data_IF_696572757090
#
_entry.id   IF_696572757090
#
_cell.length_a   1.000
_cell.length_b   1.000
_cell.length_c   1.000
_cell.angle_alpha   90.00
_cell.angle_beta   90.00
_cell.angle_gamma   90.00
#
_symmetry.space_group_name_H-M   'P 1'
#
loop_
_entity.id
_entity.type
_entity.pdbx_description
1 polymer ?
#
# COMPACT_ATOMS: atom_id res chain seq x y z
N UNK A 1 48.30 -6.75 10.84
CA UNK A 1 47.14 -5.97 11.07
C UNK A 1 46.47 -5.61 10.13
N UNK A 2 45.52 -7.16 9.66
CA UNK A 2 44.47 -6.48 8.66
C UNK A 2 43.47 -6.03 9.23
N UNK A 3 42.74 -4.61 8.74
CA UNK A 3 41.67 -4.00 9.14
C UNK A 3 40.39 -4.76 7.98
N UNK A 4 39.39 -5.83 8.42
CA UNK A 4 38.49 -6.20 7.49
C UNK A 4 37.19 -5.01 7.51
N UNK A 5 36.90 -4.23 6.63
CA UNK A 5 36.12 -3.55 5.95
C UNK A 5 34.66 -4.23 6.15
N UNK A 6 33.95 -3.69 7.39
CA UNK A 6 32.93 -4.69 6.97
C UNK A 6 31.61 -3.86 5.91
N UNK A 7 31.59 -4.27 4.97
CA UNK A 7 30.53 -3.59 3.95
C UNK A 7 29.10 -3.04 4.84
N UNK A 8 28.69 -2.16 5.00
CA UNK A 8 27.45 -1.68 4.84
C UNK A 8 26.55 -1.92 3.56
N UNK A 9 25.56 -2.87 3.06
CA UNK A 9 25.32 -3.37 2.43
C UNK A 9 24.11 -3.78 2.42
N UNK A 10 22.81 -2.84 2.04
CA UNK A 10 21.64 -2.46 2.47
C UNK A 10 20.55 -1.50 1.97
N UNK A 11 20.71 -0.27 2.32
CA UNK A 11 19.97 0.19 1.68
C UNK A 11 20.02 1.27 0.83
N UNK A 12 21.05 1.78 0.18
CA UNK A 12 21.41 2.35 -1.16
C UNK A 12 20.84 2.04 -2.33
N UNK A 13 20.74 0.68 -2.38
CA UNK A 13 20.00 -0.41 -3.50
C UNK A 13 18.64 0.39 -4.14
N UNK A 14 17.97 0.10 -3.16
CA UNK A 14 16.06 0.35 -3.36
C UNK A 14 15.84 1.34 -3.55
N UNK A 15 16.46 2.06 -3.44
CA UNK A 15 15.63 3.91 -3.82
C UNK A 15 15.97 4.39 -5.11
N UNK A 16 17.13 3.57 -5.86
CA UNK A 16 17.49 3.84 -7.62
C UNK A 16 16.63 2.67 -8.15
N UNK A 17 15.64 1.72 -7.87
CA UNK A 17 14.73 0.67 -8.10
C UNK A 17 13.72 1.02 -8.62
N UNK A 18 12.87 2.64 -8.46
CA UNK A 18 11.78 3.13 -8.72
C UNK A 18 11.85 4.32 -8.45
N UNK A 19 10.78 5.00 -8.88
CA UNK A 19 10.42 6.69 -8.34
C UNK A 19 9.23 6.20 -8.16
N UNK A 20 8.83 7.12 -7.18
CA UNK A 20 7.08 7.62 -7.16
C UNK A 20 7.03 8.65 -7.81
N UNK A 21 5.87 8.95 -7.96
CA UNK A 21 4.43 10.22 -8.04
C UNK A 21 3.54 10.62 -8.63
N UNK A 22 2.94 11.33 -7.74
CA UNK A 22 1.70 11.81 -8.20
C UNK A 22 1.28 11.79 -9.26
N UNK A 23 -0.08 11.03 -9.44
CA UNK A 23 -1.07 10.63 -10.43
C UNK A 23 -2.12 12.38 -10.55
N UNK A 24 -2.06 13.18 -11.72
CA UNK A 24 -2.40 14.27 -11.82
C UNK A 24 -3.88 14.59 -12.59
N UNK A 25 -3.51 13.81 -13.66
CA UNK A 25 -3.99 13.83 -15.16
C UNK A 25 -4.74 12.76 -14.87
N UNK A 26 -5.80 12.88 -15.70
CA UNK A 26 -6.49 11.61 -16.32
C UNK A 26 -6.01 10.29 -17.23
N UNK A 27 -5.03 10.44 -17.59
CA UNK A 27 -4.65 9.91 -18.69
C UNK A 27 -3.57 8.86 -18.17
N UNK A 28 -3.16 9.53 -17.37
CA UNK A 28 -2.31 8.65 -16.40
C UNK A 28 -3.31 7.75 -15.21
N UNK A 29 -4.41 8.07 -15.11
CA UNK A 29 -5.70 7.95 -14.17
C UNK A 29 -6.44 6.55 -14.58
N UNK A 30 -6.71 6.85 -15.98
CA UNK A 30 -7.17 5.55 -16.81
C UNK A 30 -6.03 4.36 -17.37
N UNK A 31 -4.74 4.82 -17.56
CA UNK A 31 -3.83 3.50 -17.82
C UNK A 31 -4.02 3.13 -16.49
N UNK A 32 -3.96 2.99 -15.37
CA UNK A 32 -3.71 2.18 -14.14
C UNK A 32 -4.90 1.56 -14.08
N UNK A 33 -6.45 2.10 -14.15
CA UNK A 33 -7.19 1.13 -14.08
C UNK A 33 -7.76 0.07 -15.12
N UNK A 34 -6.98 0.85 -16.68
CA UNK A 34 -6.56 -0.41 -17.56
C UNK A 34 -5.90 -1.48 -17.20
N UNK A 35 -4.85 -0.90 -16.52
CA UNK A 35 -3.56 -2.02 -15.57
C UNK A 35 -4.64 -3.38 -14.70
N UNK A 36 -4.89 -2.35 -13.90
CA UNK A 36 -5.50 -3.35 -12.68
C UNK A 36 -6.79 -4.23 -13.43
N UNK A 37 -7.34 -3.83 -14.67
CA UNK A 37 -8.83 -4.67 -15.40
C UNK A 37 -7.55 -5.59 -16.23
N UNK A 38 -6.86 -5.17 -16.82
CA UNK A 38 -5.71 -6.15 -17.79
C UNK A 38 -5.47 -7.61 -16.57
N UNK A 39 -4.97 -7.01 -15.28
CA UNK A 39 -4.00 -8.01 -14.48
C UNK A 39 -5.61 -8.87 -13.40
N UNK A 40 -6.75 -8.38 -13.61
CA UNK A 40 -7.68 -8.99 -12.37
C UNK A 40 -7.28 -8.48 -11.35
N UNK A 41 -6.93 -7.39 -10.66
CA UNK A 41 -7.49 -6.71 -9.44
C UNK A 41 -8.43 -5.82 -9.09
N UNK A 42 -9.36 -5.62 -10.71
CA UNK A 42 -9.91 -4.16 -10.01
C UNK A 42 -11.50 -5.02 -8.85
N UNK A 43 -11.50 -6.34 -8.66
CA UNK A 43 -12.22 -6.66 -8.06
C UNK A 43 -11.69 -6.92 -6.17
N UNK A 44 -10.17 -7.00 -5.94
CA UNK A 44 -9.69 -6.30 -4.75
C UNK A 44 -9.69 -5.23 -4.57
N UNK A 45 -8.98 -4.48 -5.65
CA UNK A 45 -8.94 -3.33 -5.26
C UNK A 45 -10.13 -1.96 -5.07
N UNK A 46 -11.40 -2.83 -5.51
CA UNK A 46 -12.41 -2.01 -5.42
C UNK A 46 -13.64 -2.73 -5.37
N UNK A 47 -13.42 -3.54 -4.62
CA UNK A 47 -14.21 -4.83 -3.85
C UNK A 47 -15.60 -4.49 -3.50
N UNK A 48 -16.27 -2.66 -3.11
CA UNK A 48 -17.47 -2.49 -3.06
C UNK A 48 -18.24 -2.80 -3.95
N UNK A 49 -17.73 -2.41 -5.60
CA UNK A 49 -18.48 -2.41 -6.74
C UNK A 49 -18.50 -3.45 -7.37
N UNK A 50 -19.94 -4.02 -7.69
CA UNK A 50 -19.76 -5.63 -8.34
C UNK A 50 -19.25 -5.31 -9.89
N UNK A 51 -19.40 -4.18 -10.43
CA UNK A 51 -18.59 -4.10 -11.81
C UNK A 51 -17.76 -2.90 -12.18
N UNK A 52 -16.70 -2.70 -11.10
CA UNK A 52 -16.38 -1.66 -11.76
C UNK A 52 -15.50 -0.89 -12.97
N UNK A 53 -16.08 0.30 -13.12
CA UNK A 53 -15.91 1.02 -14.23
C UNK A 53 -14.98 2.06 -14.52
N UNK A 54 -14.58 2.40 -15.91
CA UNK A 54 -12.91 3.52 -15.82
C UNK A 54 -14.40 5.08 -15.09
N UNK A 55 -15.35 5.29 -15.31
CA UNK A 55 -15.72 6.53 -14.41
C UNK A 55 -15.81 6.23 -13.29
N UNK A 56 -16.28 5.38 -12.62
CA UNK A 56 -16.46 4.64 -10.88
C UNK A 56 -14.89 5.01 -10.56
N UNK A 57 -13.90 4.52 -11.04
CA UNK A 57 -12.89 5.10 -10.53
C UNK A 57 -12.08 6.40 -10.78
N UNK A 58 -12.40 6.95 -12.09
CA UNK A 58 -11.90 8.42 -12.04
C UNK A 58 -12.62 9.24 -10.83
N UNK A 59 -14.33 9.31 -11.08
CA UNK A 59 -14.80 9.92 -9.88
C UNK A 59 -14.16 9.61 -8.49
N UNK A 60 -13.88 8.40 -8.00
CA UNK A 60 -12.74 8.08 -6.91
C UNK A 60 -11.71 8.74 -6.47
N UNK A 61 -10.84 8.15 -7.81
CA UNK A 61 -9.21 9.10 -7.61
C UNK A 61 -9.40 10.25 -7.89
N UNK A 62 -10.34 11.40 -8.29
CA UNK A 62 -10.45 12.48 -8.19
C UNK A 62 -11.17 13.74 -7.45
N UNK A 63 -11.62 12.76 -6.28
CA UNK A 63 -12.53 13.38 -5.06
C UNK A 63 -11.44 14.55 -4.56
N UNK A 64 -12.33 15.50 -4.10
CA UNK A 64 -11.00 16.71 -3.65
C UNK A 64 -10.16 15.57 -2.01
N UNK A 65 -8.98 16.12 -2.05
CA UNK A 65 -8.06 16.06 -1.03
C UNK A 65 -7.28 14.72 -1.24
N UNK A 66 -7.91 13.71 -2.07
CA UNK A 66 -6.76 12.53 -2.55
C UNK A 66 -5.55 12.52 -3.17
N UNK A 67 -4.90 11.80 -2.89
CA UNK A 67 -3.48 11.87 -3.28
C UNK A 67 -3.42 10.29 -4.30
N UNK A 68 -3.18 10.16 -5.11
CA UNK A 68 -2.99 9.24 -5.98
C UNK A 68 -1.36 9.12 -6.27
N UNK A 69 -1.12 7.98 -6.11
CA UNK A 69 0.67 7.67 -6.09
C UNK A 69 0.82 6.89 -6.93
N UNK A 70 1.84 6.78 -7.95
CA UNK A 70 2.09 5.59 -8.79
C UNK A 70 3.77 5.49 -8.41
N UNK A 71 4.16 4.04 -7.81
CA UNK A 71 5.36 3.56 -8.40
C UNK A 71 6.14 3.37 -9.77
N UNK A 72 7.18 3.88 -10.03
CA UNK A 72 7.31 3.51 -11.78
C UNK A 72 8.92 3.06 -11.69
N UNK A 73 9.41 1.72 -12.53
CA UNK A 73 10.72 1.13 -12.65
C UNK A 73 11.61 2.75 -13.64
N UNK A 74 13.10 2.14 -13.87
CA UNK A 74 13.61 3.22 -14.41
C UNK A 74 12.98 3.03 -16.43
N UNK A 75 12.88 1.85 -16.30
CA UNK A 75 12.37 1.75 -17.90
C UNK A 75 10.81 2.18 -17.75
N UNK A 76 10.25 2.71 -17.08
CA UNK A 76 8.75 3.37 -17.44
C UNK A 76 7.60 2.59 -17.15
N UNK A 77 8.03 0.91 -16.24
CA UNK A 77 6.79 0.31 -16.48
C UNK A 77 6.65 0.81 -14.44
N UNK A 78 4.92 0.51 -14.64
CA UNK A 78 4.12 1.19 -13.55
C UNK A 78 4.50 -0.27 -12.45
N UNK A 79 4.79 -0.04 -11.13
CA UNK A 79 5.48 -1.26 -10.78
C UNK A 79 3.75 -1.63 -9.21
N UNK A 80 3.41 -0.47 -8.80
CA UNK A 80 2.30 -0.36 -8.15
C UNK A 80 1.57 1.21 -8.09
N UNK A 81 0.38 0.97 -7.75
CA UNK A 81 -0.41 2.77 -6.99
C UNK A 81 -0.96 2.51 -5.65
N UNK A 82 -0.56 3.38 -5.26
CA UNK A 82 -1.55 3.99 -3.84
C UNK A 82 -2.41 5.41 -3.86
N UNK A 83 -3.42 5.05 -3.49
CA UNK A 83 -4.51 5.84 -3.19
C UNK A 83 -4.70 6.40 -1.83
N UNK A 84 -4.76 7.51 -1.52
CA UNK A 84 -4.72 8.24 0.30
C UNK A 84 -5.91 9.65 -0.06
N UNK A 85 -6.88 8.71 1.10
CA UNK A 85 -8.04 9.66 1.23
C UNK A 85 -8.24 10.23 2.29
N UNK A 86 -8.48 11.30 2.59
CA UNK A 86 -9.11 12.07 3.92
C UNK A 86 -9.80 11.70 4.66
N UNK A 87 -9.60 11.23 5.44
CA UNK A 87 -10.70 10.72 6.63
C UNK A 87 -11.16 11.21 8.04
N UNK A 88 -10.56 11.36 8.40
CA UNK A 88 -11.05 12.49 9.50
C UNK A 88 -9.35 13.87 10.88
N UNK A 89 -9.72 14.55 10.45
CA UNK A 89 -8.87 15.56 10.89
C UNK A 89 -7.43 14.97 9.57
N UNK A 90 -6.22 14.60 10.19
CA UNK A 90 -4.77 14.36 9.87
C UNK A 90 -4.81 12.91 9.40
N UNK A 91 -5.72 12.31 9.71
CA UNK A 91 -5.85 10.66 9.55
C UNK A 91 -5.91 10.87 8.25
N UNK A 92 -5.27 9.44 7.12
CA UNK A 92 -5.87 9.34 5.76
C UNK A 92 -5.80 7.43 5.89
N UNK A 93 -7.35 7.01 4.93
CA UNK A 93 -7.26 6.10 4.33
C UNK A 93 -6.62 6.08 3.47
N UNK A 94 -5.90 4.02 3.41
CA UNK A 94 -4.93 4.22 2.39
C UNK A 94 -6.18 2.75 1.51
N UNK A 95 -5.97 2.65 0.31
CA UNK A 95 -5.49 1.37 -0.58
C UNK A 95 -4.18 1.40 -1.52
N UNK A 96 -3.77 0.20 -1.60
CA UNK A 96 -2.41 -0.36 -2.06
C UNK A 96 -2.69 -1.25 -2.86
N UNK A 97 -2.12 -1.25 -4.60
CA UNK A 97 -2.28 -2.30 -5.48
C UNK A 97 -0.80 -2.36 -5.87
N UNK A 98 -0.54 -3.20 -5.98
CA UNK A 98 0.74 -3.78 -6.82
C UNK A 98 0.74 -4.53 -7.59
N UNK A 99 1.53 -4.47 -8.71
CA UNK A 99 1.18 -5.31 -10.30
C UNK A 99 1.87 -6.09 -9.96
N UNK A 100 1.74 -7.26 -10.62
CA UNK A 100 2.33 -8.72 -10.62
C UNK A 100 4.04 -8.90 -10.68
N UNK A 101 4.28 -7.93 -11.71
CA UNK A 101 5.95 -8.26 -11.83
C UNK A 101 6.87 -7.58 -10.94
N UNK A 102 5.79 -6.46 -9.61
CA UNK A 102 6.67 -6.23 -8.53
C UNK A 102 6.23 -6.58 -7.27
N UNK A 103 5.58 -7.89 -7.60
CA UNK A 103 4.86 -8.62 -6.09
C UNK A 103 6.41 -8.70 -5.05
N UNK A 104 7.88 -9.35 -5.60
CA UNK A 104 8.66 -9.33 -4.55
C UNK A 104 9.56 -8.15 -3.89
N UNK A 105 8.58 -6.72 -4.44
CA UNK A 105 8.94 -5.54 -4.27
C UNK A 105 7.59 -4.61 -3.41
N UNK A 106 6.78 -5.57 -2.96
CA UNK A 106 5.56 -5.26 -2.37
C UNK A 106 6.13 -4.01 -1.66
N UNK A 107 6.56 -4.41 0.07
CA UNK A 107 6.79 -4.23 0.83
C UNK A 107 7.71 -2.69 0.66
N UNK A 108 8.95 -2.76 0.10
CA UNK A 108 9.69 -1.44 -0.40
C UNK A 108 9.32 -0.47 -0.82
N UNK A 109 8.08 -1.19 -1.85
CA UNK A 109 7.22 0.01 -2.54
C UNK A 109 6.53 0.50 -1.46
N UNK A 110 5.33 -0.13 -0.85
CA UNK A 110 4.67 0.31 0.34
C UNK A 110 5.01 0.96 1.04
N UNK A 111 6.30 0.73 1.57
CA UNK A 111 6.91 1.73 2.46
C UNK A 111 7.04 2.76 1.87
N UNK A 112 7.72 3.05 1.11
CA UNK A 112 8.45 4.58 0.25
C UNK A 112 7.49 4.90 -0.09
N UNK A 113 6.21 4.38 -0.33
CA UNK A 113 4.78 5.11 -0.98
C UNK A 113 4.24 6.15 0.82
N UNK A 114 3.60 5.01 1.53
CA UNK A 114 3.66 5.83 2.99
C UNK A 114 4.57 7.08 3.77
N UNK A 115 5.85 6.26 4.19
CA UNK A 115 6.84 7.35 4.15
C UNK A 115 6.26 8.50 3.24
N UNK A 116 6.48 8.66 2.16
CA UNK A 116 5.97 9.96 1.12
C UNK A 116 4.76 10.85 1.60
N UNK A 117 3.92 9.80 1.27
CA UNK A 117 2.70 10.67 2.26
C UNK A 117 3.07 11.20 3.67
N UNK A 118 3.45 10.37 4.34
CA UNK A 118 3.87 11.08 6.21
C UNK A 118 4.43 12.62 5.89
N UNK A 119 5.51 12.75 5.13
CA UNK A 119 6.01 13.36 4.82
C UNK A 119 5.85 14.73 4.08
N UNK A 120 4.93 14.44 3.10
CA UNK A 120 4.12 15.64 2.08
C UNK A 120 3.12 16.20 2.75
N UNK A 121 2.10 15.55 3.31
CA UNK A 121 1.06 16.08 3.22
C UNK A 121 1.00 16.11 4.89
N UNK A 122 1.64 16.24 5.77
CA UNK A 122 1.25 16.04 7.30
C UNK A 122 0.48 15.33 8.19
N UNK A 123 -0.03 14.31 7.44
CA UNK A 123 -0.57 12.85 7.65
C UNK A 123 -0.54 12.75 9.04
N UNK A 124 -0.96 12.21 10.23
CA UNK A 124 -0.79 12.30 11.39
C UNK A 124 -0.65 10.45 11.93
N UNK A 125 -1.73 9.62 11.02
CA UNK A 125 -1.66 8.20 10.64
C UNK A 125 -2.49 7.93 9.39
N UNK A 126 -2.11 6.44 8.63
CA UNK A 126 -2.94 6.08 7.97
C UNK A 126 -3.57 4.81 8.57
N UNK A 127 -4.93 4.67 8.24
CA UNK A 127 -5.87 4.21 8.57
C UNK A 127 -6.48 2.88 7.16
N UNK A 128 -6.81 2.03 7.30
CA UNK A 128 -7.41 1.11 6.25
C UNK A 128 -8.25 0.06 7.13
N UNK A 129 -9.36 -0.55 6.24
CA UNK A 129 -10.10 -1.39 6.52
C UNK A 129 -10.33 -2.25 5.28
N UNK A 130 -9.67 -3.62 5.51
CA UNK A 130 -9.46 -4.65 4.68
C UNK A 130 -10.14 -6.25 4.68
N UNK A 131 -11.09 -6.51 3.61
CA UNK A 131 -11.86 -7.90 3.71
C UNK A 131 -10.67 -8.45 4.70
N UNK A 132 -10.99 -9.29 5.49
CA UNK A 132 -10.65 -10.92 6.42
C UNK A 132 -10.27 -11.45 5.06
N UNK A 133 -10.67 -11.84 3.64
CA UNK A 133 -10.88 -12.30 2.92
C UNK A 133 -9.93 -12.61 2.15
N UNK A 134 -9.14 -11.01 2.56
CA UNK A 134 -7.89 -10.19 1.76
C UNK A 134 -7.03 -10.38 2.18
N UNK A 135 -6.26 -11.88 2.42
CA UNK A 135 -5.42 -11.85 3.09
C UNK A 135 -3.88 -11.43 3.10
N UNK A 136 -3.73 -10.90 1.14
CA UNK A 136 -2.75 -10.48 1.16
C UNK A 136 -2.44 -8.88 1.31
N UNK A 137 -3.64 -8.11 1.00
CA UNK A 137 -3.52 -6.61 1.92
C UNK A 137 -3.13 -6.37 2.70
N UNK A 138 -3.80 -7.01 4.12
CA UNK A 138 -3.91 -6.99 5.14
C UNK A 138 -1.87 -7.72 5.97
N UNK A 139 -2.02 -8.54 4.93
CA UNK A 139 -0.20 -9.30 5.45
C UNK A 139 0.79 -8.24 4.90
N UNK A 140 0.53 -7.53 3.63
CA UNK A 140 1.17 -6.57 2.97
C UNK A 140 1.76 -5.85 4.23
N UNK A 141 0.01 -5.19 4.84
CA UNK A 141 0.07 -3.94 5.48
C UNK A 141 0.88 -4.50 6.73
N UNK A 142 0.97 -5.46 7.23
CA UNK A 142 1.76 -5.88 8.27
C UNK A 142 2.79 -5.91 8.16
N UNK A 143 3.48 -6.69 6.86
CA UNK A 143 4.72 -6.53 7.01
C UNK A 143 5.70 -5.32 6.74
N UNK A 144 4.52 -4.05 6.11
CA UNK A 144 4.74 -2.53 6.24
C UNK A 144 5.00 -2.01 7.68
N UNK A 145 4.62 -3.08 8.50
CA UNK A 145 4.54 -2.01 10.39
C UNK A 145 2.90 -1.35 10.55
N UNK A 146 1.95 -1.92 9.80
CA UNK A 146 0.83 -1.50 10.53
C UNK A 146 0.50 -2.64 11.13
N UNK A 147 -0.26 -2.27 12.34
CA UNK A 147 -0.71 -2.72 13.58
C UNK A 147 -2.44 -3.08 13.47
N UNK A 148 -2.45 -4.44 13.80
CA UNK A 148 -4.13 -4.38 13.40
C UNK A 148 -4.52 -4.14 14.77
N UNK A 149 -5.51 -3.22 14.54
CA UNK A 149 -6.25 -2.03 15.76
C UNK A 149 -7.56 -2.80 16.23
N UNK A 150 -7.81 -3.76 15.28
CA UNK A 150 -9.38 -4.72 15.41
C UNK A 150 -9.65 -5.63 14.05
N UNK A 151 -11.21 -6.14 14.11
CA UNK A 151 -11.86 -6.87 13.69
C UNK A 151 -13.23 -6.26 13.34
N UNK A 152 -13.54 -5.99 12.72
CA UNK A 152 -14.76 -5.00 12.71
C UNK A 152 -16.08 -6.16 11.87
N UNK A 153 -17.14 -6.92 12.97
CA UNK A 153 -17.81 -7.74 12.17
C UNK A 153 -18.78 -6.97 11.07
N UNK A 154 -18.62 -7.77 9.48
CA UNK A 154 -19.52 -7.45 8.41
C UNK A 154 -19.59 -6.37 7.91
N UNK A 155 -18.16 -5.33 8.11
CA UNK A 155 -17.67 -4.58 7.69
C UNK A 155 -17.72 -3.86 6.55
N UNK A 156 -17.43 -5.05 5.60
CA UNK A 156 -17.06 -4.94 4.33
C UNK A 156 -18.03 -5.93 3.49
N UNK A 157 -18.77 -5.06 2.02
CA UNK A 157 -19.46 -5.87 1.44
C UNK A 157 -18.67 -5.78 0.04
N UNK A 158 -18.74 -7.27 0.01
CA UNK A 158 -18.21 -8.06 -1.85
C UNK A 158 -18.62 -7.83 -2.79
N UNK A 159 -19.23 -6.56 -2.82
CA UNK A 159 -20.17 -6.59 -3.86
C UNK A 159 -20.83 -7.60 -5.47
N UNK A 160 -19.49 -7.83 -5.50
CA UNK A 160 -19.58 -9.30 -7.02
C UNK A 160 -20.06 -10.31 -5.92
N UNK A 161 -19.98 -10.52 -4.87
CA UNK A 161 -20.58 -11.94 -4.38
C UNK A 161 -21.67 -11.51 -3.36
N UNK A 162 -22.30 -10.20 -3.53
CA UNK A 162 -23.24 -9.95 -2.32
C UNK A 162 -23.44 -10.45 -1.01
N UNK A 163 -22.14 -10.33 -0.41
CA UNK A 163 -22.31 -10.68 0.99
C UNK A 163 -21.27 -9.95 1.55
N UNK A 164 -22.13 -9.61 3.24
CA UNK A 164 -20.86 -8.87 4.02
C UNK A 164 -19.69 -9.87 4.69
N UNK A 165 -18.42 -9.25 4.88
CA UNK A 165 -17.51 -9.93 5.71
C UNK A 165 -17.21 -9.30 6.41
N UNK A 166 -16.14 -9.64 7.39
CA UNK A 166 -16.01 -8.88 8.72
C UNK A 166 -14.36 -7.96 7.86
N UNK A 167 -14.05 -7.12 8.14
CA UNK A 167 -13.10 -5.99 8.28
C UNK A 167 -12.29 -6.29 9.12
N UNK A 168 -10.86 -6.25 8.78
CA UNK A 168 -9.28 -6.16 9.24
C UNK A 168 -8.85 -4.29 9.47
N UNK A 169 -9.06 -4.50 10.30
CA UNK A 169 -8.70 -2.67 10.65
C UNK A 169 -7.16 -2.56 10.95
N UNK A 170 -6.42 -2.04 10.63
CA UNK A 170 -5.58 -1.61 10.21
C UNK A 170 -4.69 0.34 10.69
N UNK A 171 -3.56 0.28 11.50
CA UNK A 171 -3.09 1.78 11.40
C UNK A 171 -1.86 1.61 11.48
N UNK A 172 -1.61 2.77 10.90
CA UNK A 172 0.15 2.78 11.09
C UNK A 172 0.08 4.87 10.92
N UNK A 173 1.25 4.49 12.01
CA UNK A 173 1.79 5.86 12.19
C UNK A 173 3.61 6.71 11.79
N UNK A 174 3.94 7.49 11.63
CA UNK A 174 5.31 7.68 11.34
C UNK A 174 6.14 7.10 12.42
N UNK A 175 5.94 7.14 13.25
CA UNK A 175 6.87 5.74 14.59
C UNK A 175 6.61 4.61 14.09
N UNK A 176 5.85 4.03 13.93
CA UNK A 176 5.40 2.27 13.76
C UNK A 176 6.11 2.27 11.95
N UNK A 177 6.17 2.91 11.16
CA UNK A 177 6.43 2.51 10.16
C UNK A 177 8.24 2.53 10.41
N UNK A 178 8.54 3.44 11.15
CA UNK A 178 10.13 3.59 10.72
C UNK A 178 10.98 2.39 12.16
N UNK A 179 10.18 1.82 13.32
CA UNK A 179 11.03 1.26 14.22
C UNK A 179 11.06 -0.41 14.17
N UNK A 180 10.37 -0.93 12.27
CA UNK A 180 10.29 -2.00 12.05
C UNK A 180 11.33 -2.06 11.23
N UNK A 181 11.98 -1.00 10.95
CA UNK A 181 13.42 -0.95 10.63
C UNK A 181 14.63 -1.49 11.68
N UNK A 182 14.46 -1.11 12.61
CA UNK A 182 15.52 -1.64 13.86
C UNK A 182 15.55 -2.96 14.59
N UNK A 183 14.09 -3.85 14.04
CA UNK A 183 13.98 -4.91 14.82
C UNK A 183 14.08 -5.88 13.32
N UNK A 184 15.88 -5.90 13.07
CA UNK A 184 15.39 -7.43 12.36
C UNK A 184 15.70 -8.46 13.30
N UNK A 185 15.41 -9.79 13.53
CA UNK A 185 15.00 -10.82 14.06
C UNK A 185 16.16 -11.07 14.17
N UNK A 186 17.35 -10.90 15.30
CA UNK A 186 17.93 -12.42 16.26
C UNK A 186 17.26 -13.64 16.17
N UNK A 187 17.83 -14.54 15.71
CA UNK A 187 17.19 -16.04 15.51
C UNK A 187 16.74 -16.32 16.68
N UNK A 188 15.67 -17.65 16.69
CA UNK A 188 15.52 -17.88 18.21
C UNK A 188 16.33 -18.98 18.65
N UNK A 189 16.80 -18.41 19.72
CA UNK A 189 17.98 -19.87 20.26
C UNK A 189 17.04 -20.88 20.34
N UNK A 190 17.43 -22.07 19.93
CA UNK A 190 17.14 -23.31 20.14
C UNK A 190 17.34 -23.80 21.58
N UNK A 191 16.33 -24.21 22.40
CA UNK A 191 16.09 -24.69 24.07
C UNK A 191 17.07 -25.71 23.64
N UNK A 192 17.95 -26.33 24.57
CA UNK A 192 18.67 -27.25 24.99
C UNK A 192 18.02 -28.03 25.47
#
# INVERSE_FOLDING_TARGET
MEHTKTRHCGQAGVQDAFRLDAVRDDAGRKALFARMCREGLTGCAMYAWADPREEDWLRLVSAPGRLLLQATAPDGTVLACGLFSPWRGQVREFDFTVFRPAFPLAVPLARAAFRRVFRQTGTSALWGLCPVSNRHAWHLATACSFVITGRLPAACWLARRGVHVDGIQLLCTPETLEHAVAASPSGPRAPQ
#
